data_IF_293787907856
#
_entry.id   IF_293787907856
#
_cell.length_a   1.000
_cell.length_b   1.000
_cell.length_c   1.000
_cell.angle_alpha   90.00
_cell.angle_beta   90.00
_cell.angle_gamma   90.00
#
_symmetry.space_group_name_H-M   'P 1'
#
loop_
_entity.id
_entity.type
_entity.pdbx_description
1 polymer ?
#
# COMPACT_ATOMS: atom_id res chain seq x y z
N UNK A 1 -35.73 3.44 -1.92
CA UNK A 1 -35.16 3.04 -2.79
C UNK A 1 -33.56 3.64 -2.17
N UNK A 2 -32.38 2.90 -1.24
CA UNK A 2 -31.43 3.29 -0.58
C UNK A 2 -30.20 3.55 -1.59
N UNK A 3 -30.47 4.69 -2.01
CA UNK A 3 -29.13 4.83 -2.52
C UNK A 3 -27.68 4.86 -1.60
N UNK A 4 -27.12 3.66 -1.43
CA UNK A 4 -25.77 3.37 -1.53
C UNK A 4 -24.92 4.36 -2.18
N UNK A 5 -24.40 5.18 -1.63
CA UNK A 5 -23.44 6.19 -1.94
C UNK A 5 -21.40 5.36 -1.92
N UNK A 6 -22.03 4.71 -3.08
CA UNK A 6 -20.52 3.97 -2.88
C UNK A 6 -19.48 5.03 -3.18
N UNK A 7 -18.41 5.02 -2.18
CA UNK A 7 -17.27 5.78 -2.02
C UNK A 7 -16.66 5.60 -2.82
N UNK A 8 -15.68 6.21 -3.88
CA UNK A 8 -14.76 5.64 -4.45
C UNK A 8 -13.99 5.36 -3.49
N UNK A 9 -12.85 4.14 -3.91
CA UNK A 9 -11.76 4.20 -3.04
C UNK A 9 -10.75 4.12 -4.02
N UNK A 10 -10.26 5.53 -3.00
CA UNK A 10 -8.48 5.44 -4.03
C UNK A 10 -7.41 4.06 -3.09
N UNK A 11 -6.49 3.80 -4.13
CA UNK A 11 -5.65 2.78 -3.41
C UNK A 11 -4.30 2.77 -4.10
N UNK A 12 -3.10 3.10 -3.02
CA UNK A 12 -1.58 3.15 -3.38
C UNK A 12 -1.28 1.87 -3.65
N UNK A 13 -1.27 1.11 -5.04
CA UNK A 13 -0.06 -0.08 -4.92
C UNK A 13 0.98 -0.10 -4.94
N UNK A 14 1.74 -0.86 -3.91
CA UNK A 14 3.16 -0.98 -4.06
C UNK A 14 3.97 -1.22 -5.00
N UNK A 15 5.31 -1.36 -5.27
CA UNK A 15 6.15 -2.15 -6.39
C UNK A 15 5.90 -3.92 -5.81
N UNK A 16 5.84 -4.28 -7.48
CA UNK A 16 5.31 -6.15 -7.08
C UNK A 16 4.03 -6.36 -6.56
N UNK A 17 3.38 -5.62 -6.20
CA UNK A 17 1.92 -5.94 -5.77
C UNK A 17 0.63 -6.36 -6.39
N UNK A 18 -0.23 -7.21 -5.79
CA UNK A 18 -1.61 -7.24 -6.16
C UNK A 18 -2.54 -7.24 -5.15
N UNK A 19 -3.69 -6.55 -6.00
CA UNK A 19 -4.69 -6.84 -5.11
C UNK A 19 -6.29 -7.75 -5.56
N UNK A 20 -6.56 -8.48 -5.20
CA UNK A 20 -7.96 -9.25 -5.61
C UNK A 20 -9.16 -8.44 -4.67
N UNK A 21 -9.94 -8.37 -5.96
CA UNK A 21 -11.11 -7.31 -5.62
C UNK A 21 -12.60 -8.60 -5.89
N UNK A 22 -13.07 -8.76 -4.94
CA UNK A 22 -14.23 -9.79 -5.08
C UNK A 22 -15.15 -8.81 -5.26
N UNK A 23 -15.76 -8.18 -6.02
CA UNK A 23 -17.20 -7.76 -6.31
C UNK A 23 -18.42 -8.90 -5.31
N UNK A 24 -19.35 -7.85 -5.02
CA UNK A 24 -20.80 -8.57 -4.09
C UNK A 24 -21.83 -8.12 -5.65
N UNK A 25 -21.94 -9.57 -6.16
CA UNK A 25 -22.63 -9.37 -7.31
C UNK A 25 -24.16 -8.84 -6.91
N UNK A 26 -24.84 -8.89 -5.93
CA UNK A 26 -26.34 -8.51 -5.63
C UNK A 26 -26.51 -7.21 -5.77
N UNK A 27 -25.02 -6.40 -5.34
CA UNK A 27 -25.68 -5.06 -5.45
C UNK A 27 -24.73 -4.19 -6.33
N UNK A 28 -23.59 -4.90 -6.75
CA UNK A 28 -23.07 -4.27 -8.23
C UNK A 28 -23.06 -4.65 -9.52
N UNK A 29 -23.04 -3.81 -10.62
CA UNK A 29 -23.34 -4.53 -11.87
C UNK A 29 -22.10 -4.27 -12.79
N UNK A 30 -21.40 -3.59 -12.46
CA UNK A 30 -20.06 -3.19 -13.01
C UNK A 30 -18.62 -2.74 -11.49
N UNK A 31 -17.95 -2.64 -11.85
CA UNK A 31 -16.45 -2.08 -11.09
C UNK A 31 -15.48 -1.34 -12.45
N UNK A 32 -15.48 -0.09 -12.24
CA UNK A 32 -14.26 0.41 -12.94
C UNK A 32 -13.26 1.07 -11.78
N UNK A 33 -12.30 0.84 -12.74
CA UNK A 33 -10.72 0.90 -12.11
C UNK A 33 -9.97 2.26 -13.29
N UNK A 34 -9.81 3.24 -12.44
CA UNK A 34 -8.92 4.35 -13.14
C UNK A 34 -7.83 4.56 -12.73
N UNK A 35 -6.70 4.83 -13.78
CA UNK A 35 -5.48 5.42 -13.45
C UNK A 35 -5.66 6.78 -13.14
N UNK A 36 -4.49 6.98 -11.63
CA UNK A 36 -5.02 8.53 -11.16
C UNK A 36 -3.30 9.45 -11.45
N UNK A 37 -2.56 8.29 -11.54
CA UNK A 37 -1.16 9.28 -11.54
C UNK A 37 -0.47 8.42 -12.28
N UNK A 38 0.84 9.02 -12.76
CA UNK A 38 2.20 8.17 -13.29
C UNK A 38 2.31 7.87 -15.23
N UNK A 39 2.86 8.67 -15.33
CA UNK A 39 3.18 8.28 -17.40
C UNK A 39 4.16 6.44 -17.15
N UNK A 40 3.41 6.09 -17.96
CA UNK A 40 3.93 4.34 -18.10
C UNK A 40 3.50 3.54 -17.95
N UNK A 41 3.27 2.21 -18.96
CA UNK A 41 2.58 0.78 -18.58
C UNK A 41 2.77 0.27 -17.30
N UNK A 42 2.09 -0.96 -17.01
CA UNK A 42 2.80 -1.62 -16.14
C UNK A 42 1.51 -1.91 -15.64
N UNK A 43 0.47 -1.27 -14.70
CA UNK A 43 -0.72 -1.51 -14.31
C UNK A 43 -1.85 -2.73 -15.31
N UNK A 44 -1.95 -3.73 -14.45
CA UNK A 44 -2.80 -4.33 -15.13
C UNK A 44 -3.91 -5.22 -14.45
N UNK A 45 -5.23 -5.79 -15.03
CA UNK A 45 -6.36 -5.79 -14.44
C UNK A 45 -6.19 -7.25 -14.98
N UNK A 46 -6.67 -8.31 -13.91
CA UNK A 46 -6.61 -9.82 -14.98
C UNK A 46 -7.80 -10.37 -14.13
N UNK A 47 -8.91 -11.26 -14.77
CA UNK A 47 -10.08 -11.45 -14.74
C UNK A 47 -10.36 -12.93 -14.31
N UNK A 48 -11.13 -13.02 -13.23
CA UNK A 48 -11.15 -14.88 -13.36
C UNK A 48 -12.32 -15.84 -12.87
N UNK A 49 -13.02 -16.83 -12.98
CA UNK A 49 -13.96 -17.30 -12.59
C UNK A 49 -13.74 -17.58 -11.46
N UNK A 50 -12.99 -18.06 -10.41
CA UNK A 50 -12.41 -18.71 -9.19
C UNK A 50 -11.09 -17.35 -8.35
N UNK A 51 -11.14 -17.58 -7.39
CA UNK A 51 -10.59 -16.76 -6.85
C UNK A 51 -8.96 -17.29 -7.07
N UNK A 52 -7.73 -17.03 -7.81
CA UNK A 52 -6.71 -17.28 -8.11
C UNK A 52 -5.89 -17.91 -6.66
N UNK A 53 -4.71 -18.58 -6.77
CA UNK A 53 -3.77 -18.95 -5.99
C UNK A 53 -2.57 -17.58 -5.67
N UNK A 54 -2.48 -17.93 -4.57
CA UNK A 54 -1.46 -16.86 -4.31
C UNK A 54 0.07 -18.00 -4.42
N UNK A 55 1.01 -16.41 -4.81
CA UNK A 55 2.57 -16.94 -4.98
C UNK A 55 2.94 -15.94 -4.02
N UNK A 56 4.69 -16.03 -3.99
CA UNK A 56 5.69 -15.47 -2.98
C UNK A 56 6.50 -14.87 -3.73
N UNK A 57 6.57 -13.24 -3.56
CA UNK A 57 8.20 -12.92 -4.24
C UNK A 57 8.42 -11.79 -2.95
N UNK A 58 9.84 -11.52 -3.17
CA UNK A 58 10.60 -11.23 -2.62
C UNK A 58 11.08 -10.05 -3.28
N UNK A 59 11.02 -8.61 -2.37
CA UNK A 59 11.95 -7.34 -3.43
C UNK A 59 12.43 -6.55 -2.04
N UNK A 60 13.30 -5.54 -2.83
CA UNK A 60 13.48 -4.53 -1.62
C UNK A 60 13.53 -3.57 -2.48
N UNK A 61 13.93 -2.24 -1.19
CA UNK A 61 14.04 -0.94 -1.91
C UNK A 61 14.77 -0.36 -1.05
N UNK A 62 15.31 0.71 -1.15
CA UNK A 62 16.30 1.59 0.14
C UNK A 62 15.89 2.99 -0.34
N UNK A 63 15.76 3.97 1.20
CA UNK A 63 15.14 5.33 1.23
C UNK A 63 16.40 5.76 1.97
N UNK A 64 16.51 7.01 1.62
CA UNK A 64 17.43 8.10 2.19
C UNK A 64 16.52 9.32 2.34
N UNK A 65 16.43 9.80 3.70
CA UNK A 65 14.91 10.48 4.17
C UNK A 65 16.09 11.67 5.05
N UNK A 66 15.88 13.13 4.77
CA UNK A 66 16.13 14.07 5.46
C UNK A 66 14.47 14.76 6.11
N UNK A 67 14.99 14.51 7.62
CA UNK A 67 13.48 14.97 8.28
C UNK A 67 13.79 16.13 8.92
N UNK A 68 12.90 17.26 8.70
CA UNK A 68 12.92 18.50 9.48
C UNK A 68 12.25 18.47 10.81
N UNK A 69 12.42 19.10 11.82
CA UNK A 69 12.29 18.95 13.03
C UNK A 69 10.68 18.82 13.60
N UNK A 70 10.14 17.82 14.24
CA UNK A 70 8.49 17.86 14.63
C UNK A 70 8.19 17.03 13.01
N UNK A 71 9.02 16.91 11.88
CA UNK A 71 7.74 16.48 10.90
C UNK A 71 7.94 15.07 10.68
N UNK A 72 7.16 14.55 9.95
CA UNK A 72 6.94 12.94 10.04
C UNK A 72 6.95 13.31 8.48
N UNK A 73 7.49 11.70 7.28
CA UNK A 73 7.46 11.43 6.22
C UNK A 73 6.69 9.76 5.89
N UNK A 74 5.80 9.82 5.36
CA UNK A 74 4.96 8.55 5.40
C UNK A 74 4.87 7.53 3.89
N UNK A 75 4.94 6.25 3.74
CA UNK A 75 4.61 5.71 2.02
C UNK A 75 3.58 5.28 2.43
N UNK A 76 2.97 4.62 1.04
CA UNK A 76 1.62 4.16 1.15
C UNK A 76 2.16 2.85 0.43
N UNK A 77 1.88 1.50 1.23
CA UNK A 77 2.12 -0.02 0.37
C UNK A 77 0.59 -0.80 0.28
N UNK A 78 0.69 -1.56 -0.63
CA UNK A 78 -1.01 -2.53 -0.92
C UNK A 78 -0.08 -3.95 -0.52
N UNK A 79 -0.62 -4.45 0.75
CA UNK A 79 0.44 -5.56 1.47
C UNK A 79 -0.64 -6.52 1.65
N UNK A 80 -0.52 -8.07 1.24
CA UNK A 80 -1.71 -9.11 1.06
C UNK A 80 -1.22 -9.46 2.44
N UNK A 81 -2.62 -10.21 3.45
CA UNK A 81 -2.07 -11.19 4.58
C UNK A 81 -0.82 -12.48 4.26
N UNK A 82 -0.44 -12.29 5.56
CA UNK A 82 0.99 -13.04 5.46
C UNK A 82 2.32 -12.49 4.64
N UNK A 83 2.02 -11.12 4.24
CA UNK A 83 3.11 -10.27 4.08
C UNK A 83 4.23 -10.00 4.76
N UNK A 84 5.41 -9.85 4.92
CA UNK A 84 6.02 -9.62 6.22
C UNK A 84 6.94 -8.09 5.49
N UNK A 85 7.62 -7.58 5.99
CA UNK A 85 8.69 -6.68 6.32
C UNK A 85 9.63 -6.98 7.05
N UNK A 86 11.08 -6.66 6.44
CA UNK A 86 12.04 -6.66 7.34
C UNK A 86 13.11 -5.02 6.69
N UNK A 87 12.80 -4.13 8.51
CA UNK A 87 12.94 -2.87 8.00
C UNK A 87 14.54 -2.14 8.53
N UNK A 88 15.56 -2.13 7.68
CA UNK A 88 16.42 -2.19 8.80
C UNK A 88 16.75 -0.17 8.48
N UNK A 89 17.26 0.37 9.79
CA UNK A 89 17.32 1.13 9.57
C UNK A 89 18.47 2.29 10.16
N UNK A 90 19.10 3.06 10.10
CA UNK A 90 20.38 4.10 10.15
C UNK A 90 19.87 5.15 10.46
N UNK A 91 20.34 6.00 11.84
CA UNK A 91 19.72 7.27 12.37
C UNK A 91 20.50 8.18 12.72
N UNK A 92 20.57 9.53 11.69
CA UNK A 92 22.29 10.28 11.48
C UNK A 92 21.20 12.24 12.26
N UNK A 93 21.72 12.81 12.64
CA UNK A 93 23.36 12.35 13.71
C UNK A 93 23.21 11.94 14.48
N UNK A 94 24.34 10.79 15.35
CA UNK A 94 24.37 10.39 16.42
C UNK A 94 23.54 11.23 17.75
N UNK A 95 22.82 10.33 18.66
CA UNK A 95 22.03 11.17 19.93
C UNK A 95 20.77 11.43 19.16
N UNK A 96 20.58 11.25 17.95
CA UNK A 96 18.97 11.46 17.57
C UNK A 96 18.24 10.19 17.72
N UNK A 97 17.20 10.33 17.59
CA UNK A 97 15.77 9.35 17.71
C UNK A 97 14.76 9.66 16.61
N UNK A 98 14.29 8.40 16.00
CA UNK A 98 13.15 8.55 15.57
C UNK A 98 11.75 7.25 15.89
N UNK A 99 10.89 7.72 15.70
CA UNK A 99 9.73 6.56 15.74
C UNK A 99 9.04 6.06 14.05
N UNK A 100 9.63 4.48 14.05
CA UNK A 100 9.21 4.00 13.11
C UNK A 100 7.49 3.21 13.08
N UNK A 101 6.88 3.38 12.20
CA UNK A 101 5.66 2.51 12.22
C UNK A 101 4.96 2.36 11.11
N UNK A 102 4.64 1.22 11.14
CA UNK A 102 3.59 0.33 9.73
C UNK A 102 2.37 -0.16 10.40
N UNK A 103 1.37 0.78 9.94
CA UNK A 103 -0.10 1.02 9.87
C UNK A 103 -0.87 0.65 8.75
N UNK A 104 -2.16 -0.02 9.27
CA UNK A 104 -3.06 -0.19 8.12
C UNK A 104 -4.13 1.01 7.94
N UNK A 105 -4.36 1.74 7.05
CA UNK A 105 -5.63 2.39 6.55
C UNK A 105 -5.08 3.87 6.49
N UNK A 106 -5.65 4.61 6.10
CA UNK A 106 -5.47 6.24 5.40
C UNK A 106 -5.13 7.43 6.82
N UNK A 107 -5.36 6.60 7.71
CA UNK A 107 -5.31 7.80 8.76
C UNK A 107 -4.04 8.32 8.89
N UNK A 108 -3.39 8.22 8.39
CA UNK A 108 -1.88 8.79 8.06
C UNK A 108 -1.83 10.25 7.57
N UNK A 109 -2.66 10.75 6.95
CA UNK A 109 -2.92 11.84 5.98
C UNK A 109 -3.39 12.56 7.16
N UNK A 110 -4.50 12.18 7.99
CA UNK A 110 -4.96 13.28 9.41
C UNK A 110 -4.09 12.96 10.33
N UNK A 111 -2.83 12.07 10.44
CA UNK A 111 -2.32 12.13 11.77
C UNK A 111 -0.92 13.00 11.12
N UNK A 112 -0.41 13.78 10.72
CA UNK A 112 0.50 14.96 10.23
C UNK A 112 -0.01 16.27 10.72
N UNK A 113 -0.91 16.30 11.44
CA UNK A 113 -1.95 17.56 12.04
C UNK A 113 -2.28 17.26 13.51
N UNK A 114 -2.93 16.09 14.26
CA UNK A 114 -3.12 15.63 15.25
C UNK A 114 -2.05 15.19 16.07
N UNK A 115 -1.77 16.02 17.16
CA UNK A 115 -1.18 16.03 18.46
C UNK A 115 -2.11 15.09 19.40
N UNK A 116 -1.15 13.78 19.81
CA UNK A 116 -1.81 12.72 20.35
C UNK A 116 -2.64 11.94 20.28
N UNK A 117 -2.57 10.68 20.05
CA UNK A 117 -2.67 9.57 20.71
C UNK A 117 -2.79 7.95 19.54
N UNK A 118 -1.54 7.18 19.95
CA UNK A 118 -1.93 6.05 20.34
C UNK A 118 -2.37 4.65 19.56
N UNK A 119 -1.38 4.04 18.55
CA UNK A 119 -2.06 2.68 19.26
C UNK A 119 -0.83 1.92 18.49
N UNK A 120 0.47 2.20 17.98
CA UNK A 120 1.29 1.24 17.15
C UNK A 120 3.04 2.08 18.03
N UNK A 121 3.32 1.17 18.39
CA UNK A 121 4.78 0.68 19.49
C UNK A 121 5.41 2.30 19.41
N UNK A 122 5.38 3.26 20.77
CA UNK A 122 5.92 4.34 20.97
C UNK A 122 7.59 4.10 20.85
N UNK A 123 7.97 3.27 20.28
CA UNK A 123 9.61 2.91 20.45
C UNK A 123 10.17 3.84 19.75
N UNK A 124 10.64 4.76 20.47
CA UNK A 124 12.04 5.34 19.83
C UNK A 124 13.18 4.78 19.69
N UNK A 125 13.45 4.91 18.30
CA UNK A 125 14.99 4.25 17.93
C UNK A 125 15.91 5.34 17.44
N UNK A 126 17.40 4.38 18.17
CA UNK A 126 19.06 5.53 17.62
C UNK A 126 19.67 4.36 17.44
N UNK A 127 20.37 5.32 16.41
CA UNK A 127 21.63 4.52 15.83
C UNK A 127 21.21 3.70 14.86
N UNK A 128 21.62 2.41 14.64
CA UNK A 128 21.16 1.09 13.82
C UNK A 128 20.62 0.10 14.14
N UNK A 129 19.09 -0.51 13.18
CA UNK A 129 18.86 -1.79 13.57
C UNK A 129 17.88 -1.85 12.88
N UNK A 130 17.24 -3.23 12.97
CA UNK A 130 16.18 -3.96 12.52
C UNK A 130 14.81 -4.13 13.20
N UNK A 131 14.25 -4.04 12.25
CA UNK A 131 12.28 -4.15 12.54
C UNK A 131 11.61 -5.33 11.88
N UNK A 132 11.47 -5.91 12.41
CA UNK A 132 10.21 -6.94 11.47
C UNK A 132 8.60 -6.94 11.76
N UNK A 133 8.14 -6.98 10.67
CA UNK A 133 6.10 -6.52 10.69
C UNK A 133 5.96 -7.88 9.76
N UNK A 134 4.78 -8.47 10.49
CA UNK A 134 4.15 -9.33 9.96
C UNK A 134 2.54 -8.75 9.35
N UNK A 135 2.46 -8.71 7.94
CA UNK A 135 0.71 -8.62 7.65
C UNK A 135 0.15 -9.52 8.60
N UNK A 136 -0.90 -9.12 9.03
CA UNK A 136 -2.17 -10.08 9.34
C UNK A 136 -3.46 -10.09 8.63
N UNK A 137 -3.68 -8.80 7.83
CA UNK A 137 -4.70 -8.65 7.31
C UNK A 137 -4.19 -8.23 5.68
N UNK A 138 -5.06 -8.75 4.69
CA UNK A 138 -4.90 -7.44 3.40
C UNK A 138 -5.28 -6.41 3.05
N UNK A 139 -4.63 -5.41 3.16
CA UNK A 139 -5.32 -3.67 2.81
C UNK A 139 -3.74 -2.71 2.90
N UNK A 140 -4.08 -1.60 2.42
CA UNK A 140 -3.27 -0.52 2.80
C UNK A 140 -2.49 0.05 4.01
N UNK A 141 -1.49 -0.32 3.96
CA UNK A 141 -0.35 -0.14 5.16
C UNK A 141 0.57 1.09 4.45
N UNK A 142 0.92 1.94 5.61
CA UNK A 142 1.91 2.82 5.55
C UNK A 142 3.20 2.75 6.20
N UNK A 143 4.27 3.16 5.79
CA UNK A 143 5.26 3.36 7.07
C UNK A 143 5.77 4.53 6.76
N UNK A 144 5.79 4.83 8.20
CA UNK A 144 6.05 6.55 8.35
C UNK A 144 7.42 6.37 9.50
N UNK A 145 8.17 7.52 8.89
CA UNK A 145 9.21 8.31 10.07
C UNK A 145 8.59 9.61 10.55
N UNK A 146 9.24 9.58 11.89
CA UNK A 146 8.30 10.73 12.60
C UNK A 146 10.27 11.09 12.93
N UNK A 147 10.21 12.30 12.83
CA UNK A 147 11.52 13.19 13.69
C UNK A 147 10.74 13.97 15.22
N UNK A 148 10.66 13.04 16.10
CA UNK A 148 10.60 13.82 17.55
C UNK A 148 11.68 15.06 18.42
N UNK A 149 12.76 15.52 17.10
CA UNK A 149 14.19 16.05 18.24
C UNK A 149 13.54 17.55 17.28
N UNK A 150 14.50 18.20 18.15
CA UNK A 150 14.52 19.88 17.46
C UNK A 150 16.00 20.28 16.71
N UNK A 151 16.26 19.31 16.04
CA UNK A 151 17.13 19.43 14.73
C UNK A 151 16.78 18.17 13.86
N UNK A 152 17.36 18.81 12.72
CA UNK A 152 17.02 17.53 11.20
C UNK A 152 17.42 16.36 11.79
N UNK A 153 17.12 15.45 11.06
CA UNK A 153 17.56 14.12 11.19
C UNK A 153 17.64 13.67 9.59
N UNK A 154 18.66 12.83 9.09
CA UNK A 154 18.61 11.37 8.02
C UNK A 154 18.77 9.83 8.69
N UNK A 155 17.30 9.59 7.95
CA UNK A 155 17.25 8.35 7.99
C UNK A 155 17.89 7.30 6.80
N UNK A 156 18.56 6.49 6.87
CA UNK A 156 18.46 5.30 5.93
C UNK A 156 17.68 4.44 6.13
N UNK A 157 16.67 3.70 5.20
CA UNK A 157 15.77 2.56 5.52
C UNK A 157 16.42 2.08 4.40
N UNK A 158 16.36 0.64 4.99
CA UNK A 158 16.44 -0.50 3.85
C UNK A 158 15.47 -1.19 4.35
N UNK A 159 14.46 -2.02 3.23
CA UNK A 159 12.92 -2.39 3.44
C UNK A 159 13.20 -3.89 2.65
N UNK A 160 13.33 -4.97 3.07
CA UNK A 160 13.23 -6.08 2.61
C UNK A 160 10.92 -6.90 2.90
N UNK A 161 10.67 -6.89 1.56
CA UNK A 161 9.62 -7.24 1.64
C UNK A 161 9.50 -8.62 1.14
N UNK A 162 9.09 -9.83 1.64
CA UNK A 162 8.47 -11.08 1.52
C UNK A 162 6.42 -10.41 0.82
N UNK A 163 6.58 -10.10 -0.28
CA UNK A 163 5.24 -9.83 -0.56
C UNK A 163 4.54 -11.30 -1.02
N UNK A 164 2.73 -11.24 -0.35
CA UNK A 164 2.18 -12.34 -0.99
C UNK A 164 1.22 -11.59 -2.56
N UNK A 165 1.23 -12.10 -3.46
CA UNK A 165 0.76 -11.91 -4.66
C UNK A 165 0.28 -13.15 -5.49
N UNK A 166 -0.77 -12.40 -6.17
CA UNK A 166 -1.72 -13.84 -7.09
C UNK A 166 -0.97 -14.18 -7.82
N UNK A 167 -1.24 -15.43 -8.46
CA UNK A 167 -0.89 -15.83 -9.55
C UNK A 167 -2.24 -15.35 -10.65
N UNK A 168 -1.45 -14.78 -11.83
CA UNK A 168 -2.34 -14.46 -13.20
C UNK A 168 -2.23 -15.26 -14.11
N UNK A 169 -1.49 -16.52 -13.95
CA UNK A 169 -1.30 -17.16 -14.92
C UNK A 169 -2.78 -17.71 -15.51
N UNK A 170 -3.87 -18.42 -15.04
CA UNK A 170 -4.86 -18.65 -15.40
C UNK A 170 -6.16 -17.43 -15.45
N UNK A 171 -5.53 -16.13 -15.44
CA UNK A 171 -6.42 -15.35 -16.04
C UNK A 171 -7.52 -15.47 -17.41
N UNK A 172 -8.84 -15.49 -17.27
CA UNK A 172 -9.23 -15.84 -18.51
C UNK A 172 -9.57 -14.62 -19.70
N UNK A 173 -9.46 -13.16 -18.99
CA UNK A 173 -9.33 -11.99 -19.23
C UNK A 173 -8.40 -11.22 -18.79
N UNK A 174 -7.67 -10.35 -19.64
CA UNK A 174 -6.59 -9.26 -19.45
C UNK A 174 -6.91 -7.83 -20.15
N UNK A 175 -6.97 -6.71 -18.97
CA UNK A 175 -6.91 -5.50 -19.42
C UNK A 175 -5.04 -4.56 -18.92
N UNK A 176 -4.63 -3.76 -19.90
CA UNK A 176 -3.59 -3.11 -19.81
C UNK A 176 -4.01 -1.77 -19.78
N UNK A 177 -4.71 -0.97 -19.51
CA UNK A 177 -5.05 0.34 -18.99
C UNK A 177 -4.75 1.35 -20.11
N UNK A 178 -4.32 1.13 -21.39
CA UNK A 178 -3.97 2.00 -22.91
C UNK A 178 -4.94 2.66 -22.98
N UNK A 179 -6.42 2.77 -22.27
CA UNK A 179 -6.96 3.78 -22.60
C UNK A 179 -7.51 4.29 -21.34
N UNK A 180 -6.90 4.26 -20.09
CA UNK A 180 -6.82 5.02 -18.91
C UNK A 180 -7.82 4.11 -17.92
N UNK A 181 -8.85 3.47 -18.55
CA UNK A 181 -9.53 2.51 -17.70
C UNK A 181 -9.96 1.34 -17.91
N UNK A 182 -10.53 0.52 -17.02
CA UNK A 182 -10.81 -1.10 -17.24
C UNK A 182 -12.06 -1.13 -16.51
N UNK A 183 -13.05 -1.68 -17.19
CA UNK A 183 -14.17 -1.71 -16.50
C UNK A 183 -14.51 -3.46 -16.47
N UNK A 184 -14.58 -3.75 -15.60
CA UNK A 184 -15.43 -5.39 -15.24
C UNK A 184 -16.85 -5.42 -14.60
N UNK A 185 -17.44 -6.82 -14.89
CA UNK A 185 -18.43 -7.12 -14.36
C UNK A 185 -18.51 -7.92 -13.21
N UNK A 186 -19.25 -8.73 -12.73
CA UNK A 186 -19.26 -8.72 -10.95
C UNK A 186 -18.72 -9.66 -10.34
N UNK A 187 -17.44 -10.32 -11.31
CA UNK A 187 -16.46 -11.00 -11.32
C UNK A 187 -15.36 -11.16 -10.50
N UNK A 188 -14.56 -12.13 -9.78
CA UNK A 188 -12.83 -11.72 -8.99
C UNK A 188 -12.39 -11.30 -9.98
N UNK A 189 -11.83 -10.48 -9.72
CA UNK A 189 -10.45 -9.68 -10.34
C UNK A 189 -8.92 -9.39 -9.67
N UNK A 190 -7.81 -9.36 -10.50
CA UNK A 190 -6.92 -8.91 -9.86
C UNK A 190 -6.22 -7.88 -10.49
N UNK A 191 -5.85 -6.91 -9.80
CA UNK A 191 -5.25 -5.33 -10.42
C UNK A 191 -3.24 -5.76 -9.62
N UNK A 192 -3.00 -5.72 -10.55
CA UNK A 192 -0.95 -5.79 -10.48
C UNK A 192 -0.25 -4.13 -10.55
N UNK A 193 0.65 -4.34 -10.07
CA UNK A 193 1.65 -3.46 -10.46
C UNK A 193 3.04 -3.66 -10.25
N UNK A 194 3.91 -3.37 -11.16
CA UNK A 194 5.39 -3.51 -11.30
C UNK A 194 5.78 -2.53 -10.08
N UNK A 195 4.97 -1.17 -10.17
CA UNK A 195 6.00 0.31 -9.48
C UNK A 195 4.34 0.65 -8.53
N UNK A 196 5.09 1.57 -7.64
CA UNK A 196 3.84 1.93 -6.88
C UNK A 196 3.04 3.35 -7.63
N UNK A 197 1.48 2.71 -7.70
CA UNK A 197 0.73 3.52 -8.51
C UNK A 197 -0.55 3.83 -7.48
N UNK A 198 -1.14 5.25 -7.78
CA UNK A 198 -2.44 5.55 -7.34
C UNK A 198 -3.62 5.22 -8.63
N UNK A 199 -4.67 4.50 -8.31
CA UNK A 199 -5.92 3.55 -8.35
C UNK A 199 -6.96 3.95 -7.75
N UNK A 200 -8.06 4.43 -8.49
CA UNK A 200 -9.14 4.24 -8.26
C UNK A 200 -10.59 3.19 -8.41
N UNK A 201 -10.84 2.69 -7.80
CA UNK A 201 -11.84 1.80 -7.61
C UNK A 201 -13.27 2.48 -7.77
N UNK A 202 -13.94 2.30 -8.95
CA UNK A 202 -15.34 2.91 -8.62
C UNK A 202 -16.19 1.09 -8.79
N UNK A 203 -17.44 1.36 -7.85
CA UNK A 203 -18.12 0.39 -7.85
C UNK A 203 -19.51 1.10 -8.33
N UNK A 204 -20.37 0.87 -9.41
CA UNK A 204 -21.29 0.77 -10.37
C UNK A 204 -22.53 0.07 -9.55
N UNK A 205 -23.46 0.76 -9.05
CA UNK A 205 -24.75 -0.08 -8.88
C UNK A 205 -25.83 -0.30 -9.89
N UNK A 206 -26.45 -1.31 -9.64
CA UNK A 206 -27.52 -1.82 -10.59
C UNK A 206 -28.98 -0.57 -10.58
#
# INVERSE_FOLDING_TARGET
MITMNVIPTNVWIGPNSSILVEPNSIFFGSVQVDKLNGSESGLQLFGFYTSPRVNVVNWSESRLVSLSPRSSKGWPYYLNERASLNISYNVKPEGCSVRLAVDEGWLILCLCYCLSFSYVNKNSFTGSGMIQVNISNSGSYHLAVTNPNLKDVEVELDIDVTAVVYDTKKAFYKCNFSNSECTFNTIPFVLTSPAPRQVRILYELH
#
